data_IF_903213854042
#
_entry.id   IF_903213854042
#
_cell.length_a   1.000
_cell.length_b   1.000
_cell.length_c   1.000
_cell.angle_alpha   90.00
_cell.angle_beta   90.00
_cell.angle_gamma   90.00
#
_symmetry.space_group_name_H-M   'P 1'
#
loop_
_entity.id
_entity.type
_entity.pdbx_description
1 polymer ?
#
# COMPACT_ATOMS: atom_id res chain seq x y z
N UNK A 1 -47.56 2.19 -33.01
CA UNK A 1 -46.49 3.51 -32.62
C UNK A 1 -46.71 3.21 -31.55
N UNK A 2 -45.80 2.58 -30.68
CA UNK A 2 -45.37 3.10 -28.97
C UNK A 2 -43.81 4.08 -28.68
N UNK A 3 -44.49 5.14 -27.83
CA UNK A 3 -43.35 5.85 -27.85
C UNK A 3 -42.66 5.83 -26.89
N UNK A 4 -41.66 4.84 -26.65
CA UNK A 4 -40.77 5.38 -25.27
C UNK A 4 -39.96 6.96 -25.37
N UNK A 5 -39.98 7.05 -24.16
CA UNK A 5 -39.91 8.40 -23.26
C UNK A 5 -38.85 7.75 -22.64
N UNK A 6 -37.37 7.62 -22.84
CA UNK A 6 -36.23 6.96 -22.04
C UNK A 6 -36.08 8.72 -21.19
N UNK A 7 -36.37 8.90 -19.83
CA UNK A 7 -36.09 9.92 -19.22
C UNK A 7 -34.97 9.13 -18.17
N UNK A 8 -33.89 9.55 -18.73
CA UNK A 8 -32.67 9.27 -17.80
C UNK A 8 -32.36 10.48 -17.20
N UNK A 9 -32.75 10.83 -16.35
CA UNK A 9 -32.43 12.32 -15.19
C UNK A 9 -31.40 11.37 -14.43
N UNK A 10 -30.10 12.00 -14.58
CA UNK A 10 -29.17 11.38 -13.77
C UNK A 10 -29.09 12.10 -12.68
N UNK A 11 -29.57 12.07 -11.72
CA UNK A 11 -29.30 12.78 -10.15
C UNK A 11 -29.08 11.22 -9.77
N UNK A 12 -27.59 11.61 -9.49
CA UNK A 12 -26.65 10.53 -8.42
C UNK A 12 -27.33 10.37 -7.72
N UNK A 13 -27.81 8.84 -7.46
CA UNK A 13 -28.36 8.03 -5.59
C UNK A 13 -27.38 8.50 -4.74
N UNK A 14 -27.77 9.45 -4.06
CA UNK A 14 -27.56 9.71 -3.23
C UNK A 14 -27.60 8.23 -2.09
N UNK A 15 -26.48 7.53 -1.84
CA UNK A 15 -26.95 6.17 -0.79
C UNK A 15 -26.91 6.81 0.51
N UNK A 16 -27.99 6.14 0.94
CA UNK A 16 -28.61 6.49 2.27
C UNK A 16 -27.57 6.50 3.38
N UNK A 17 -27.36 7.26 4.56
CA UNK A 17 -26.26 7.03 5.34
C UNK A 17 -26.77 6.06 6.48
N UNK A 18 -26.01 5.27 6.79
CA UNK A 18 -26.14 3.73 7.58
C UNK A 18 -25.79 4.27 8.89
N UNK A 19 -26.39 4.35 10.03
CA UNK A 19 -25.95 4.63 10.92
C UNK A 19 -25.82 2.95 11.80
N UNK A 20 -25.32 3.59 12.79
CA UNK A 20 -24.55 2.42 14.08
C UNK A 20 -25.85 2.17 15.03
N UNK A 21 -26.31 0.34 14.32
CA UNK A 21 -27.58 0.35 15.65
C UNK A 21 -27.31 -0.21 16.83
N UNK A 22 -26.29 -0.26 17.19
CA UNK A 22 -25.67 -0.80 18.65
C UNK A 22 -24.71 0.34 19.06
N UNK A 23 -25.14 1.65 19.11
CA UNK A 23 -24.26 2.42 19.45
C UNK A 23 -24.36 2.73 20.83
N UNK A 24 -25.27 2.41 21.69
CA UNK A 24 -25.99 2.85 22.98
C UNK A 24 -24.70 1.66 23.67
N UNK A 25 -24.04 2.42 24.56
CA UNK A 25 -22.85 1.69 25.33
C UNK A 25 -21.52 1.70 24.78
N UNK A 26 -21.09 2.25 23.49
CA UNK A 26 -20.02 2.42 22.95
C UNK A 26 -19.42 4.06 23.20
N UNK A 27 -18.55 3.64 23.07
CA UNK A 27 -17.88 5.24 23.23
C UNK A 27 -18.18 5.81 21.95
N UNK A 28 -18.02 7.00 21.84
CA UNK A 28 -18.18 7.99 20.76
C UNK A 28 -17.33 7.75 19.59
N UNK A 29 -16.03 8.07 19.62
CA UNK A 29 -14.59 7.65 18.98
C UNK A 29 -15.18 6.29 17.82
N UNK A 30 -15.61 5.16 18.74
CA UNK A 30 -15.92 4.05 18.04
C UNK A 30 -16.85 3.67 17.39
N UNK A 31 -17.94 4.78 17.55
CA UNK A 31 -19.42 4.51 16.95
C UNK A 31 -19.19 5.33 15.71
N UNK A 32 -18.35 6.98 15.56
CA UNK A 32 -18.21 7.67 14.66
C UNK A 32 -17.14 6.29 13.83
N UNK A 33 -16.37 6.15 14.00
CA UNK A 33 -15.70 5.11 13.58
C UNK A 33 -16.05 4.11 12.58
N UNK A 34 -16.93 3.32 13.35
CA UNK A 34 -17.92 2.57 12.51
C UNK A 34 -18.90 3.03 12.11
N UNK A 35 -19.20 4.07 11.90
CA UNK A 35 -20.21 4.88 10.70
C UNK A 35 -19.61 4.86 9.48
N UNK A 36 -18.07 5.85 9.94
CA UNK A 36 -17.33 5.89 8.33
C UNK A 36 -16.83 4.96 7.95
N UNK A 37 -16.81 3.61 8.48
CA UNK A 37 -16.57 2.39 7.57
C UNK A 37 -17.55 1.83 7.08
N UNK A 38 -19.02 1.82 7.54
CA UNK A 38 -20.35 1.36 6.68
C UNK A 38 -20.68 2.29 5.98
N UNK A 39 -20.05 3.90 5.79
CA UNK A 39 -20.36 4.44 5.08
C UNK A 39 -19.54 4.97 3.93
N UNK A 40 -18.39 4.16 3.77
CA UNK A 40 -17.11 4.24 2.72
C UNK A 40 -17.10 3.01 1.73
N UNK A 41 -17.24 4.24 0.45
CA UNK A 41 -17.83 3.09 -0.59
C UNK A 41 -16.48 2.34 -0.73
N UNK A 42 -15.19 2.65 -0.40
CA UNK A 42 -14.48 1.93 -0.88
C UNK A 42 -14.46 0.98 -0.08
N UNK A 43 -14.74 0.42 1.23
CA UNK A 43 -14.93 -0.32 2.14
C UNK A 43 -16.23 -1.14 1.51
N UNK A 44 -17.16 -1.06 0.85
CA UNK A 44 -18.17 -1.63 0.04
C UNK A 44 -18.21 -2.61 -1.37
N UNK A 45 -17.12 -1.80 -2.05
CA UNK A 45 -15.95 -2.61 -3.09
C UNK A 45 -15.26 -3.36 -2.81
N UNK A 46 -14.69 -2.96 -1.83
CA UNK A 46 -13.53 -4.22 -1.24
C UNK A 46 -14.23 -5.18 -0.81
N UNK A 47 -15.19 -5.25 -0.23
CA UNK A 47 -16.48 -6.35 0.09
C UNK A 47 -16.71 -7.18 -1.26
N UNK A 48 -17.10 -6.59 -2.21
CA UNK A 48 -17.44 -6.60 -3.58
C UNK A 48 -16.72 -7.80 -4.63
N UNK A 49 -15.41 -7.20 -4.45
CA UNK A 49 -14.25 -7.28 -5.11
C UNK A 49 -13.65 -8.67 -4.46
N UNK A 50 -13.52 -8.73 -3.35
CA UNK A 50 -12.87 -9.70 -2.57
C UNK A 50 -11.87 -9.07 -1.99
N UNK A 51 -11.41 -8.14 -1.40
CA UNK A 51 -10.38 -7.38 -1.23
C UNK A 51 -10.72 -7.68 0.69
N UNK A 52 -9.33 -7.57 1.05
CA UNK A 52 -9.25 -8.07 2.67
C UNK A 52 -9.83 -6.27 2.96
N UNK A 53 -9.62 -5.36 2.25
CA UNK A 53 -9.65 -3.77 3.31
C UNK A 53 -9.55 -2.93 1.94
N UNK A 54 -10.26 -1.46 2.33
CA UNK A 54 -10.25 -0.44 1.36
C UNK A 54 -8.76 -0.03 0.76
N UNK A 55 -8.00 -0.51 1.77
CA UNK A 55 -6.52 0.32 1.62
C UNK A 55 -5.73 -0.55 -0.05
N UNK A 56 -6.69 -2.00 0.01
CA UNK A 56 -6.29 -2.47 -1.70
C UNK A 56 -6.26 -1.39 -2.94
N UNK A 57 -7.36 -0.59 -2.99
CA UNK A 57 -7.54 0.52 -4.39
C UNK A 57 -6.31 1.98 -4.15
N UNK A 58 -5.80 2.14 -2.65
CA UNK A 58 -4.63 2.60 -2.47
C UNK A 58 -3.37 2.61 -3.36
N UNK A 59 -2.91 1.12 -3.36
CA UNK A 59 -1.99 0.66 -4.11
C UNK A 59 -2.46 0.49 -5.76
N UNK A 60 -3.67 -0.10 -5.45
CA UNK A 60 -4.38 -0.07 -7.05
C UNK A 60 -4.24 1.23 -8.13
N UNK A 61 -4.44 2.21 -7.90
CA UNK A 61 -4.66 3.70 -7.64
C UNK A 61 -3.53 4.45 -7.59
N UNK A 62 -2.54 3.83 -7.37
CA UNK A 62 -0.86 4.29 -7.55
C UNK A 62 -0.24 3.77 -8.55
N UNK A 63 -0.30 2.20 -8.57
CA UNK A 63 -0.26 1.35 -9.75
C UNK A 63 -0.50 1.93 -11.20
N UNK A 64 -1.98 2.09 -11.09
CA UNK A 64 -2.78 2.26 -12.15
C UNK A 64 -2.29 3.60 -13.05
N UNK A 65 -1.67 4.62 -12.26
CA UNK A 65 -0.48 5.64 -12.66
C UNK A 65 0.89 5.67 -13.11
N UNK A 66 1.61 5.07 -12.06
CA UNK A 66 3.20 4.68 -12.09
C UNK A 66 3.51 3.33 -12.95
N UNK A 67 2.35 2.47 -12.53
CA UNK A 67 2.76 1.45 -13.89
C UNK A 67 4.11 0.18 -13.11
N UNK A 68 3.82 -0.02 -12.31
CA UNK A 68 5.22 -0.33 -11.80
C UNK A 68 4.58 -2.25 -11.11
N UNK A 69 3.82 -2.68 -10.88
CA UNK A 69 3.51 -3.71 -10.77
C UNK A 69 3.03 -4.17 -12.38
N UNK A 70 4.28 -5.11 -12.89
CA UNK A 70 4.06 -5.40 -14.21
C UNK A 70 4.11 -7.28 -13.72
N UNK A 71 3.55 -8.01 -14.73
CA UNK A 71 3.63 -9.12 -14.94
C UNK A 71 5.22 -9.80 -15.07
N UNK A 72 5.76 -10.95 -13.93
CA UNK A 72 7.31 -11.40 -13.64
C UNK A 72 7.68 -10.74 -12.84
N UNK A 73 7.25 -9.63 -12.14
CA UNK A 73 8.02 -8.58 -11.12
C UNK A 73 8.05 -9.41 -9.71
N UNK A 74 9.01 -9.36 -8.57
CA UNK A 74 8.96 -9.96 -7.67
C UNK A 74 9.08 -8.85 -7.06
N UNK A 75 7.94 -8.81 -5.55
CA UNK A 75 7.56 -7.80 -5.24
C UNK A 75 7.69 -8.11 -3.67
N UNK A 76 8.03 -7.19 -2.62
CA UNK A 76 8.02 -7.14 -0.97
C UNK A 76 7.42 -6.39 -0.55
N UNK A 77 6.56 -6.64 0.06
CA UNK A 77 5.52 -5.51 0.93
C UNK A 77 5.29 -5.99 2.19
N UNK A 78 5.97 -4.99 2.92
CA UNK A 78 6.27 -4.50 4.65
C UNK A 78 4.80 -3.77 5.07
N UNK A 79 4.91 -4.36 6.11
CA UNK A 79 3.49 -4.40 6.95
C UNK A 79 2.54 -4.50 6.40
N UNK A 80 2.67 -5.84 5.76
CA UNK A 80 1.50 -6.34 4.45
C UNK A 80 -0.45 -6.40 5.09
N UNK A 81 -0.12 -6.61 6.56
CA UNK A 81 -1.86 -6.95 7.03
C UNK A 81 -2.44 -6.02 6.88
N UNK A 82 -3.94 -6.15 6.41
CA UNK A 82 -4.32 -7.75 6.05
C UNK A 82 -4.56 -8.25 5.12
N UNK A 83 -3.20 -7.74 4.04
CA UNK A 83 -3.21 -8.37 2.89
C UNK A 83 -4.02 -7.89 1.51
N UNK A 84 -4.39 -6.53 1.92
CA UNK A 84 -4.54 -6.16 0.64
C UNK A 84 -3.98 -5.76 -0.81
N UNK A 85 -2.89 -5.35 -0.15
CA UNK A 85 -1.74 -4.85 -1.51
C UNK A 85 -1.05 -6.29 -1.71
N UNK A 86 -0.99 -7.58 -1.36
CA UNK A 86 -0.54 -8.56 -1.38
C UNK A 86 -1.48 -9.05 -2.75
N UNK A 87 -2.64 -9.04 -2.32
CA UNK A 87 -3.84 -9.33 -3.06
C UNK A 87 -3.57 -8.72 -4.51
N UNK A 88 -3.70 -7.44 -4.64
CA UNK A 88 -3.28 -6.49 -5.62
C UNK A 88 -1.63 -6.74 -6.51
N UNK A 89 -0.88 -6.90 -5.89
CA UNK A 89 0.33 -7.39 -6.36
C UNK A 89 0.44 -8.50 -6.77
N UNK A 90 -0.09 -9.81 -6.39
CA UNK A 90 -0.04 -10.95 -6.64
C UNK A 90 -0.93 -11.06 -8.61
N UNK A 91 -2.38 -10.16 -8.49
CA UNK A 91 -2.78 -10.48 -9.00
C UNK A 91 -2.08 -9.75 -10.74
N UNK A 92 -1.59 -8.13 -10.42
CA UNK A 92 -0.80 -7.76 -11.16
C UNK A 92 0.38 -8.79 -11.59
N UNK A 93 1.47 -8.93 -11.10
CA UNK A 93 2.57 -9.18 -11.61
C UNK A 93 2.33 -10.55 -12.06
N UNK A 94 0.97 -11.63 -11.93
CA UNK A 94 0.91 -12.91 -12.56
C UNK A 94 0.96 -13.91 -11.44
N UNK A 95 0.91 -13.66 -10.85
CA UNK A 95 1.59 -14.50 -8.92
C UNK A 95 1.29 -16.29 -9.90
N UNK A 96 0.16 -15.90 -9.63
CA UNK A 96 -0.70 -17.49 -9.80
C UNK A 96 -0.29 -18.35 -11.59
N UNK A 97 -0.17 -17.19 -12.15
CA UNK A 97 -0.04 -17.94 -13.82
C UNK A 97 -0.93 -17.90 -14.63
N UNK A 98 -2.44 -17.28 -14.18
CA UNK A 98 -3.16 -17.32 -14.85
C UNK A 98 -3.69 -16.70 -16.52
N UNK A 99 -2.49 -15.64 -17.18
CA UNK A 99 -1.57 -15.38 -17.98
C UNK A 99 -0.84 -15.86 -18.37
N UNK A 100 -1.36 -16.89 -18.84
CA UNK A 100 -0.29 -18.15 -19.54
C UNK A 100 0.72 -17.71 -20.34
N UNK A 101 0.24 -16.10 -21.24
CA UNK A 101 1.50 -15.82 -21.81
C UNK A 101 2.46 -14.57 -21.61
N UNK A 102 2.50 -14.41 -19.85
CA UNK A 102 2.97 -13.86 -19.08
C UNK A 102 4.04 -13.89 -18.42
N UNK A 103 4.89 -13.50 -17.74
CA UNK A 103 5.92 -13.93 -17.03
C UNK A 103 5.19 -14.36 -15.24
N UNK A 104 5.49 -15.32 -14.86
CA UNK A 104 4.85 -15.50 -13.41
C UNK A 104 5.99 -14.77 -12.51
N UNK A 105 5.32 -13.73 -11.86
CA UNK A 105 6.27 -12.94 -10.59
C UNK A 105 6.02 -13.33 -9.19
N UNK A 106 6.55 -13.11 -8.20
CA UNK A 106 6.47 -13.39 -6.76
C UNK A 106 5.91 -12.30 -6.27
N UNK A 107 5.30 -12.48 -5.18
CA UNK A 107 4.88 -11.33 -4.48
C UNK A 107 5.49 -12.19 -2.37
N UNK A 108 5.80 -11.89 -1.52
CA UNK A 108 6.32 -11.55 -0.37
C UNK A 108 5.83 -10.57 0.61
N UNK A 109 5.23 -11.30 1.50
CA UNK A 109 4.62 -10.32 2.44
C UNK A 109 5.23 -10.37 3.75
N UNK A 110 5.30 -9.07 4.52
CA UNK A 110 5.87 -9.34 5.92
C UNK A 110 4.85 -8.59 6.72
N UNK A 111 4.52 -9.25 7.88
CA UNK A 111 3.83 -8.31 9.08
C UNK A 111 3.84 -8.77 10.78
N UNK A 112 3.53 -8.03 11.13
CA UNK A 112 4.13 -8.35 12.98
C UNK A 112 2.52 -9.01 13.22
N UNK A 113 1.59 -9.06 12.47
CA UNK A 113 0.30 -9.53 12.07
C UNK A 113 0.20 -10.89 11.55
N UNK A 114 -0.21 -11.94 12.26
CA UNK A 114 -1.04 -12.98 11.06
C UNK A 114 -1.53 -12.38 10.62
N UNK A 115 -1.37 -13.19 8.99
CA UNK A 115 -2.05 -12.86 7.37
C UNK A 115 -2.91 -14.01 7.10
N UNK A 116 -4.07 -14.33 7.07
CA UNK A 116 -4.59 -15.43 6.15
C UNK A 116 -4.12 -15.65 4.87
N UNK A 117 -3.70 -16.79 4.91
CA UNK A 117 -2.88 -17.42 3.60
C UNK A 117 -3.94 -16.55 2.17
N UNK A 118 -3.07 -16.05 0.94
CA UNK A 118 -3.38 -15.12 0.04
C UNK A 118 -3.01 -15.75 -0.98
N UNK A 119 -3.83 -16.68 -1.96
CA UNK A 119 -2.73 -17.32 -3.47
C UNK A 119 -2.33 -16.25 -3.85
N UNK A 120 -0.82 -16.72 -4.26
CA UNK A 120 -0.38 -15.90 -5.27
C UNK A 120 0.93 -15.27 -4.55
N UNK A 121 0.73 -14.91 -3.11
CA UNK A 121 1.68 -14.71 -1.50
C UNK A 121 2.02 -15.11 -0.92
N UNK A 122 3.80 -15.56 -0.82
CA UNK A 122 4.03 -15.92 0.56
C UNK A 122 4.47 -15.08 1.41
N UNK A 123 3.69 -14.87 3.08
CA UNK A 123 3.77 -14.30 4.06
C UNK A 123 4.40 -14.86 5.24
N UNK A 124 4.92 -13.76 5.63
CA UNK A 124 5.49 -14.08 7.35
C UNK A 124 5.56 -13.29 8.51
N UNK A 125 5.41 -13.80 9.56
CA UNK A 125 5.25 -12.58 10.59
C UNK A 125 6.72 -12.35 11.05
N UNK A 126 7.26 -11.04 11.25
CA UNK A 126 8.42 -10.96 11.47
C UNK A 126 7.88 -9.49 11.83
N UNK A 127 8.77 -8.96 12.95
CA UNK A 127 8.99 -7.59 13.42
C UNK A 127 10.01 -7.07 12.29
N UNK A 128 10.03 -6.36 11.27
CA UNK A 128 10.75 -5.72 10.38
C UNK A 128 12.39 -4.63 11.48
N UNK A 129 11.34 -4.49 12.03
CA UNK A 129 12.81 -3.24 13.22
C UNK A 129 13.06 -4.00 13.92
N UNK A 130 13.96 -5.87 14.17
CA UNK A 130 14.41 -5.99 14.84
C UNK A 130 15.67 -6.36 14.14
N UNK A 131 16.67 -6.24 14.92
CA UNK A 131 18.17 -6.66 14.31
C UNK A 131 18.20 -7.79 13.22
N UNK A 132 18.95 -7.78 12.25
CA UNK A 132 18.70 -9.01 11.17
C UNK A 132 17.35 -9.29 10.26
N UNK A 133 16.37 -8.64 10.82
CA UNK A 133 15.13 -8.74 10.24
C UNK A 133 15.11 -8.13 8.82
N UNK A 134 15.69 -7.95 8.06
CA UNK A 134 16.15 -7.44 6.72
C UNK A 134 16.94 -8.71 5.80
N UNK A 135 17.92 -9.33 6.53
CA UNK A 135 18.98 -10.32 6.28
C UNK A 135 17.54 -11.59 6.25
N UNK A 136 16.75 -11.78 7.05
CA UNK A 136 15.77 -12.64 7.06
C UNK A 136 14.88 -12.45 5.25
N UNK A 137 14.38 -11.07 5.61
CA UNK A 137 13.58 -10.78 4.19
C UNK A 137 14.55 -11.16 2.92
N UNK A 138 15.89 -10.56 3.36
CA UNK A 138 16.42 -10.98 1.87
C UNK A 138 16.39 -12.47 1.70
N UNK A 139 16.81 -13.36 2.78
CA UNK A 139 16.88 -14.39 2.50
C UNK A 139 15.72 -15.13 1.83
N UNK A 140 14.18 -15.40 2.16
CA UNK A 140 12.94 -15.45 1.72
C UNK A 140 12.87 -15.11 0.50
N UNK A 141 13.39 -14.08 -0.33
CA UNK A 141 13.37 -13.15 -1.33
C UNK A 141 13.88 -14.09 -2.18
N UNK A 142 15.04 -14.34 -2.03
CA UNK A 142 16.15 -14.82 -2.87
C UNK A 142 16.53 -14.77 -4.32
N UNK A 143 16.97 -13.48 -4.51
CA UNK A 143 17.29 -12.60 -5.64
C UNK A 143 16.59 -11.22 -5.31
N UNK A 144 16.78 -10.23 -6.16
CA UNK A 144 16.72 -8.76 -6.35
C UNK A 144 15.35 -8.34 -6.64
N UNK A 145 14.80 -7.57 -5.97
CA UNK A 145 13.59 -7.28 -5.86
C UNK A 145 13.13 -6.26 -7.16
N UNK A 146 12.60 -6.26 -7.39
CA UNK A 146 11.82 -5.30 -9.15
C UNK A 146 10.91 -3.92 -7.78
N UNK A 147 10.10 -4.52 -6.89
CA UNK A 147 9.55 -3.69 -6.19
C UNK A 147 9.02 -3.70 -5.11
N UNK A 148 9.30 -2.43 -4.10
CA UNK A 148 9.32 -2.65 -2.63
C UNK A 148 8.19 -2.11 -2.53
N UNK A 149 7.43 -2.45 -1.44
CA UNK A 149 5.87 -1.87 -0.94
C UNK A 149 6.38 -1.65 0.48
N UNK A 150 5.63 -0.49 1.18
CA UNK A 150 5.44 -0.32 2.88
C UNK A 150 4.44 0.34 3.35
N UNK A 151 3.35 -0.28 3.48
CA UNK A 151 2.25 0.72 4.32
C UNK A 151 2.23 0.49 6.03
N UNK A 152 3.47 0.07 6.59
CA UNK A 152 3.97 0.40 7.37
C UNK A 152 3.18 1.08 8.56
N UNK A 153 2.91 0.94 9.61
CA UNK A 153 2.15 2.21 10.64
C UNK A 153 2.21 1.86 11.84
N UNK A 154 3.01 2.76 13.02
CA UNK A 154 3.04 2.72 14.00
C UNK A 154 1.43 2.94 14.69
N UNK A 155 1.46 2.11 15.95
CA UNK A 155 0.14 2.68 16.27
C UNK A 155 0.06 3.62 17.11
N UNK A 156 -1.20 4.19 16.80
CA UNK A 156 -1.09 6.18 17.12
C UNK A 156 -0.79 6.17 18.90
N UNK A 157 0.25 7.40 18.79
CA UNK A 157 0.17 7.69 20.56
C UNK A 157 -0.67 8.91 20.55
N UNK A 158 -1.64 9.46 20.02
CA UNK A 158 -2.24 10.58 20.47
C UNK A 158 -1.31 11.95 20.43
N UNK A 159 -0.39 12.05 20.06
CA UNK A 159 0.52 12.87 19.79
C UNK A 159 1.02 13.46 18.07
N UNK A 160 0.38 14.15 17.70
CA UNK A 160 0.80 14.31 16.11
C UNK A 160 2.07 14.01 15.78
N UNK A 161 3.35 15.07 16.67
CA UNK A 161 4.25 14.84 16.28
C UNK A 161 5.28 13.61 16.36
N UNK A 162 4.78 12.90 17.58
CA UNK A 162 5.45 11.74 18.05
C UNK A 162 5.06 10.47 16.80
N UNK A 163 4.05 10.35 15.93
CA UNK A 163 3.25 9.16 15.34
C UNK A 163 4.17 10.24 14.20
N UNK A 164 4.30 11.18 13.82
CA UNK A 164 4.91 11.87 12.45
C UNK A 164 6.22 11.17 12.31
N UNK A 165 7.35 11.37 13.51
CA UNK A 165 8.42 11.03 13.70
C UNK A 165 8.32 9.30 13.53
N UNK A 166 7.51 8.16 13.87
CA UNK A 166 7.87 7.17 14.12
C UNK A 166 7.43 6.77 12.75
N UNK A 167 6.38 7.18 11.98
CA UNK A 167 5.93 6.62 10.63
C UNK A 167 7.20 7.26 9.74
N UNK A 168 7.92 8.06 9.90
CA UNK A 168 9.21 8.58 8.96
C UNK A 168 9.95 7.40 9.13
N UNK A 169 10.30 7.20 10.75
CA UNK A 169 11.24 6.32 10.72
C UNK A 169 10.73 4.74 9.86
N UNK A 170 9.69 4.42 10.05
CA UNK A 170 9.71 3.21 9.51
C UNK A 170 9.57 3.19 7.80
N UNK A 171 9.25 4.19 7.60
CA UNK A 171 9.31 4.83 6.04
C UNK A 171 11.07 4.50 5.37
N UNK A 172 12.02 5.13 6.44
CA UNK A 172 13.71 5.59 6.29
C UNK A 172 13.98 4.20 6.20
N UNK A 173 13.27 3.02 7.46
CA UNK A 173 14.10 1.58 7.72
C UNK A 173 13.49 0.80 6.40
N UNK A 174 11.87 0.86 5.35
CA UNK A 174 11.68 0.34 4.60
C UNK A 174 12.46 1.18 3.42
N UNK A 175 13.12 2.16 3.03
CA UNK A 175 14.30 2.81 2.29
C UNK A 175 14.97 2.39 2.28
N UNK A 176 16.14 2.14 3.45
CA UNK A 176 17.25 1.38 3.13
C UNK A 176 17.10 -0.01 3.03
N UNK A 177 16.33 -0.77 3.57
CA UNK A 177 16.05 -1.80 2.87
C UNK A 177 15.97 -2.32 1.55
N UNK A 178 15.39 -1.16 1.17
CA UNK A 178 15.14 -1.18 -0.03
C UNK A 178 16.37 -1.02 -1.45
N UNK A 179 16.75 -0.34 -1.08
CA UNK A 179 18.18 -0.28 -1.87
C UNK A 179 19.21 -0.80 -1.81
N UNK A 180 18.71 -1.94 -1.08
CA UNK A 180 20.05 -2.98 -1.00
C UNK A 180 19.59 -4.20 -1.42
N UNK A 181 17.68 -4.07 -1.46
CA UNK A 181 17.17 -5.70 -2.51
C UNK A 181 16.28 -4.81 -3.87
N UNK A 182 16.59 -3.83 -4.40
CA UNK A 182 15.91 -3.43 -5.55
C UNK A 182 17.31 -3.78 -6.52
N UNK A 183 16.59 -3.95 -7.33
CA UNK A 183 17.31 -4.36 -8.79
C UNK A 183 17.44 -3.34 -9.39
N UNK A 184 18.63 -2.63 -10.78
CA UNK A 184 18.65 -1.59 -10.99
C UNK A 184 17.40 -1.53 -11.69
N UNK A 185 16.80 -0.14 -11.93
CA UNK A 185 15.00 1.00 -12.13
C UNK A 185 14.02 0.23 -11.63
N UNK A 186 14.26 -0.40 -10.60
CA UNK A 186 13.23 -1.24 -9.87
C UNK A 186 12.67 -0.14 -8.50
N UNK A 187 11.50 -0.25 -8.32
CA UNK A 187 10.42 0.98 -7.16
C UNK A 187 9.98 0.72 -5.74
N UNK A 188 10.34 1.57 -5.49
CA UNK A 188 9.98 2.26 -4.31
C UNK A 188 8.63 2.94 -3.77
N UNK A 189 7.61 2.27 -2.79
CA UNK A 189 6.26 2.79 -2.83
C UNK A 189 6.15 3.12 -0.86
N UNK A 190 6.19 4.14 -0.29
CA UNK A 190 5.80 3.87 0.89
C UNK A 190 4.88 4.72 1.35
N UNK A 191 4.41 4.48 2.56
CA UNK A 191 3.29 5.75 3.37
C UNK A 191 3.81 6.91 3.95
N UNK A 192 3.55 7.81 3.94
CA UNK A 192 4.30 9.02 4.43
C UNK A 192 3.08 10.03 4.98
N UNK A 193 3.50 10.51 5.99
CA UNK A 193 2.75 11.70 6.75
C UNK A 193 2.80 13.30 5.95
N UNK A 194 1.96 13.92 5.53
CA UNK A 194 2.15 15.26 5.68
C UNK A 194 2.72 15.98 6.43
N UNK A 195 3.65 17.12 6.45
CA UNK A 195 3.61 17.72 7.48
C UNK A 195 4.88 17.69 8.22
N UNK A 196 6.09 17.75 7.70
CA UNK A 196 7.52 18.80 8.36
C UNK A 196 8.31 17.69 8.05
N UNK A 197 9.44 16.43 8.23
CA UNK A 197 10.57 16.25 8.16
C UNK A 197 10.88 14.80 6.76
N UNK A 198 9.95 15.45 5.82
CA UNK A 198 9.83 15.02 4.43
C UNK A 198 11.22 15.34 3.34
N UNK A 199 11.94 16.26 4.04
CA UNK A 199 13.28 16.91 3.28
C UNK A 199 14.43 15.65 2.94
N UNK A 200 14.41 15.53 4.01
CA UNK A 200 16.07 14.40 4.36
C UNK A 200 15.22 13.38 4.00
N UNK A 201 14.43 12.23 3.84
CA UNK A 201 13.64 11.31 3.18
C UNK A 201 13.74 11.71 1.73
N UNK A 202 13.25 12.57 1.13
CA UNK A 202 13.36 13.05 0.10
C UNK A 202 14.75 13.19 -0.77
N UNK A 203 15.49 13.61 0.26
CA UNK A 203 17.24 14.02 -0.25
C UNK A 203 17.58 12.65 -0.73
N UNK A 204 17.29 11.32 0.41
CA UNK A 204 18.13 10.61 0.74
C UNK A 204 17.02 9.84 -0.93
N UNK A 205 16.03 9.38 -0.98
CA UNK A 205 15.70 9.14 -1.97
C UNK A 205 16.03 9.49 -3.14
N UNK A 206 15.76 10.93 -3.72
CA UNK A 206 16.24 11.59 -5.41
C UNK A 206 18.10 11.20 -5.23
N UNK A 207 19.10 10.82 -4.11
CA UNK A 207 20.13 10.57 -4.35
C UNK A 207 20.13 9.11 -5.17
N UNK A 208 18.92 8.02 -4.63
CA UNK A 208 19.41 6.74 -5.11
C UNK A 208 18.40 6.64 -6.14
N UNK A 209 17.38 7.13 -6.51
CA UNK A 209 16.39 7.21 -7.63
C UNK A 209 15.98 8.02 -8.96
N UNK A 210 15.72 7.52 -10.20
CA UNK A 210 15.96 8.44 -11.36
C UNK A 210 14.63 9.56 -10.67
N UNK A 211 13.61 8.78 -10.30
CA UNK A 211 12.13 9.97 -10.20
C UNK A 211 11.46 10.00 -8.89
N UNK A 212 11.43 10.77 -8.14
CA UNK A 212 10.58 10.65 -6.85
C UNK A 212 9.41 11.79 -6.71
N UNK A 213 8.27 11.03 -6.80
CA UNK A 213 6.38 11.58 -6.60
C UNK A 213 6.07 11.64 -5.35
N UNK A 214 5.06 12.31 -4.87
CA UNK A 214 4.69 12.26 -3.86
C UNK A 214 2.60 12.70 -4.13
N UNK A 215 2.24 11.31 -3.72
CA UNK A 215 0.78 10.82 -4.00
C UNK A 215 -0.21 10.72 -2.89
N UNK A 216 -1.15 11.11 -2.89
CA UNK A 216 -2.45 11.24 -2.18
C UNK A 216 -3.31 10.45 -3.22
N UNK A 217 -3.84 9.12 -3.14
CA UNK A 217 -4.46 8.64 -3.90
C UNK A 217 -6.14 8.52 -4.01
N UNK A 218 -6.64 8.86 -4.40
CA UNK A 218 -8.57 9.59 -4.25
C UNK A 218 -8.83 7.84 -2.89
N UNK A 219 -8.59 6.91 -2.92
CA UNK A 219 -8.48 5.96 -1.81
C UNK A 219 -8.55 6.07 -0.50
N UNK A 220 -7.48 7.47 -0.64
CA UNK A 220 -6.83 7.94 0.97
C UNK A 220 -7.73 9.05 1.23
N UNK A 221 -8.72 8.81 2.67
CA UNK A 221 -9.54 9.88 2.86
C UNK A 221 -9.07 11.13 2.95
N UNK A 222 -9.96 11.93 2.57
CA UNK A 222 -9.82 13.10 2.21
C UNK A 222 -8.96 14.10 3.78
N UNK A 223 -9.50 14.00 4.81
CA UNK A 223 -9.17 14.07 6.04
C UNK A 223 -8.04 13.58 7.05
N UNK A 224 -7.51 12.86 6.11
CA UNK A 224 -6.06 11.95 6.36
C UNK A 224 -5.13 13.04 5.87
N UNK A 225 -3.78 13.00 6.59
CA UNK A 225 -2.60 13.25 6.31
C UNK A 225 -1.90 12.37 5.51
N UNK A 226 -2.43 11.14 5.67
CA UNK A 226 -1.42 10.16 4.85
C UNK A 226 -1.63 10.57 3.73
N UNK A 227 0.28 10.19 2.97
CA UNK A 227 0.20 10.34 1.44
C UNK A 227 1.30 9.57 1.30
N UNK A 228 1.72 9.34 0.09
CA UNK A 228 2.75 7.95 -0.65
C UNK A 228 4.02 8.85 -1.10
N UNK A 229 4.86 8.12 -1.03
CA UNK A 229 5.90 8.60 -1.82
C UNK A 229 6.58 6.93 -2.39
N UNK A 230 6.23 8.01 -3.77
CA UNK A 230 7.12 6.79 -5.19
C UNK A 230 8.23 7.25 -5.52
N UNK A 231 9.24 6.25 -5.57
CA UNK A 231 10.76 6.69 -6.28
C UNK A 231 10.98 5.36 -6.84
N UNK A 232 10.88 5.62 -8.55
CA UNK A 232 10.89 4.72 -9.30
C UNK A 232 12.29 5.33 -10.07
N UNK A 233 13.07 4.22 -11.02
CA UNK A 233 14.35 3.60 -11.25
C UNK A 233 15.65 3.47 -10.34
N UNK A 234 15.81 2.82 -9.21
CA UNK A 234 16.79 3.11 -8.95
C UNK A 234 17.68 2.44 -9.45
N UNK A 235 19.29 3.49 -8.73
CA UNK A 235 19.98 3.64 -9.57
C UNK A 235 21.13 2.61 -9.64
N UNK A 236 20.74 1.87 -8.53
CA UNK A 236 21.84 0.77 -8.17
C UNK A 236 23.06 1.48 -7.43
N UNK A 237 23.98 0.32 -7.05
CA UNK A 237 25.08 0.57 -6.67
C UNK A 237 26.53 1.39 -7.08
N UNK A 238 25.78 1.11 -8.64
CA UNK A 238 27.37 1.39 -9.77
C UNK A 238 27.22 3.28 -9.92
N UNK A 239 26.28 3.58 -10.00
CA UNK A 239 25.48 5.26 -9.89
C UNK A 239 26.03 5.78 -9.23
N UNK A 240 26.59 5.25 -7.90
CA UNK A 240 26.01 5.84 -6.21
C UNK A 240 27.71 6.95 -6.30
N UNK A 241 28.82 6.11 -7.41
CA UNK A 241 30.30 6.23 -7.18
C UNK A 241 30.86 7.85 -8.04
N UNK A 242 29.69 8.52 -8.65
CA UNK A 242 29.90 9.46 -9.49
C UNK A 242 29.47 11.05 -9.18
#
# INVERSE_FOLDING_TARGET
>A
MVKNSSNNSGRGQRELRVKVKTARGRRLSSTLWLERQLNDPYVKRAQVEGYRGRAAYKILEIDDKFRFLIPGARVVDLGCAPGGWCQVAARRVNALGERKSKKIGTVLGVDLQEVETIPGAEIYILDFLVDGADAQVKGWLNGEADVVMSDMAAASSGHKQTDHLRIISLCEAAAYFAFDVLAPGGTFVAKVLAGGTEGELQGLLKKNFTKVSNIKPPASRSNSSEKFVVATGFRGEADQKL
#
